data_IF_820916828336
#
_entry.id   IF_820916828336
#
_cell.length_a   1.000
_cell.length_b   1.000
_cell.length_c   1.000
_cell.angle_alpha   90.00
_cell.angle_beta   90.00
_cell.angle_gamma   90.00
#
_symmetry.space_group_name_H-M   'P 1'
#
loop_
_entity.id
_entity.type
_entity.pdbx_description
1 polymer ?
#
# COMPACT_ATOMS: atom_id res chain seq x y z
N UNK A 1 -6.29 -0.60 -11.46
CA UNK A 1 -4.75 -1.19 -10.86
C UNK A 1 -4.86 -2.83 -9.98
N UNK A 2 -4.25 -3.33 -11.18
CA UNK A 2 -4.40 -5.09 -10.83
C UNK A 2 -2.61 -5.76 -9.88
N UNK A 3 -3.23 -5.89 -8.64
CA UNK A 3 -1.87 -6.78 -7.70
C UNK A 3 -1.44 -8.26 -8.44
N UNK A 4 0.01 -8.88 -7.86
CA UNK A 4 0.24 -9.79 -8.02
C UNK A 4 -0.70 -10.70 -7.22
N UNK A 5 -1.20 -11.88 -7.75
CA UNK A 5 -1.53 -12.86 -7.10
C UNK A 5 -1.25 -13.26 -5.57
N UNK A 6 -1.81 -13.39 -4.50
CA UNK A 6 -1.50 -13.47 -3.09
C UNK A 6 -1.78 -14.82 -2.40
N UNK A 7 -1.07 -15.14 -1.44
CA UNK A 7 -1.50 -16.27 -0.75
C UNK A 7 -3.00 -16.30 0.11
N UNK A 8 -3.68 -16.68 -0.08
CA UNK A 8 -5.19 -16.74 0.87
C UNK A 8 -5.04 -17.64 1.75
N UNK A 9 -5.29 -17.79 2.80
CA UNK A 9 -5.92 -18.67 4.13
C UNK A 9 -7.24 -18.44 4.76
N UNK A 10 -7.92 -19.06 4.93
CA UNK A 10 -9.11 -19.05 5.86
C UNK A 10 -8.83 -17.89 7.20
N UNK A 11 -7.93 -18.69 7.81
CA UNK A 11 -7.06 -17.73 8.98
C UNK A 11 -7.59 -16.31 8.84
N UNK A 12 -6.89 -15.63 7.52
CA UNK A 12 -6.67 -14.21 7.52
C UNK A 12 -8.12 -13.78 7.35
N UNK A 13 -9.38 -13.97 7.57
CA UNK A 13 -10.58 -13.50 6.98
C UNK A 13 -10.40 -11.97 6.24
N UNK A 14 -10.60 -13.05 4.76
CA UNK A 14 -10.41 -11.79 3.81
C UNK A 14 -11.98 -11.25 3.25
N UNK A 15 -12.13 -9.83 3.22
CA UNK A 15 -13.70 -9.19 3.12
C UNK A 15 -12.96 -8.38 1.51
N UNK A 16 -14.11 -8.27 1.25
CA UNK A 16 -14.64 -6.94 0.10
C UNK A 16 -14.38 -5.40 0.81
N UNK A 17 -15.26 -5.81 2.05
CA UNK A 17 -15.48 -4.44 2.85
C UNK A 17 -14.28 -3.70 3.63
N UNK A 18 -12.85 -4.46 3.07
CA UNK A 18 -11.46 -4.03 3.97
C UNK A 18 -10.90 -2.97 3.13
N UNK A 19 -9.99 -2.29 3.88
CA UNK A 19 -9.40 -1.38 3.72
C UNK A 19 -8.28 -1.29 2.26
N UNK A 20 -8.94 -0.69 1.31
CA UNK A 20 -7.58 -0.97 0.47
C UNK A 20 -6.67 0.00 -0.35
N UNK A 21 -5.57 -0.04 -0.95
CA UNK A 21 -4.67 1.02 -1.16
C UNK A 21 -4.52 1.51 -2.34
N UNK A 22 -5.39 0.54 -3.10
CA UNK A 22 -5.87 1.52 -4.58
C UNK A 22 -7.61 1.96 -4.76
N UNK A 23 -7.88 2.37 -3.72
CA UNK A 23 -9.24 3.06 -3.10
C UNK A 23 -8.89 4.79 -3.98
N UNK A 24 -9.96 5.39 -4.67
CA UNK A 24 -9.66 6.22 -5.48
C UNK A 24 -9.19 7.45 -5.07
N UNK A 25 -9.95 7.60 -3.33
CA UNK A 25 -9.47 8.68 -2.50
C UNK A 25 -8.26 8.78 -2.13
N UNK A 26 -7.61 7.71 -2.41
CA UNK A 26 -6.25 7.50 -1.60
C UNK A 26 -5.13 7.70 -2.54
N UNK A 27 -5.48 6.99 -3.37
CA UNK A 27 -4.49 7.02 -4.82
C UNK A 27 -4.98 8.75 -4.91
N UNK A 28 -5.74 9.42 -5.13
CA UNK A 28 -5.65 10.80 -5.65
C UNK A 28 -4.69 11.97 -4.30
N UNK A 29 -5.31 11.01 -2.87
CA UNK A 29 -4.10 11.78 -1.73
C UNK A 29 -2.94 11.49 -2.45
N UNK A 30 -2.38 10.69 -2.76
CA UNK A 30 -0.64 10.35 -2.71
C UNK A 30 -0.17 11.35 -3.52
N UNK A 31 -1.30 11.20 -5.01
CA UNK A 31 -0.91 12.20 -6.75
C UNK A 31 -0.80 13.87 -5.93
N UNK A 32 -2.20 14.03 -5.16
CA UNK A 32 -2.10 15.28 -4.74
C UNK A 32 -0.70 16.01 -4.20
N UNK A 33 -0.06 15.07 -3.08
CA UNK A 33 1.05 15.30 -2.16
C UNK A 33 1.97 15.41 -3.01
N UNK A 34 2.25 13.96 -3.88
CA UNK A 34 3.75 14.16 -4.96
C UNK A 34 3.92 14.98 -5.38
N UNK A 35 2.59 15.92 -6.06
CA UNK A 35 2.45 16.95 -7.32
C UNK A 35 2.65 18.24 -6.59
N UNK A 36 1.95 18.18 -5.56
CA UNK A 36 2.03 20.02 -4.73
C UNK A 36 3.65 20.05 -3.71
N UNK A 37 3.37 18.76 -3.10
CA UNK A 37 4.05 19.10 -1.55
C UNK A 37 5.53 18.42 -1.45
N UNK A 38 5.93 17.75 -2.55
CA UNK A 38 7.08 16.59 -2.60
C UNK A 38 7.04 15.27 -2.45
N UNK A 39 7.66 14.79 -2.48
CA UNK A 39 7.95 13.41 -2.40
C UNK A 39 7.59 12.84 -1.10
N UNK A 40 7.00 11.80 -1.37
CA UNK A 40 6.33 10.05 -0.45
C UNK A 40 7.33 9.56 0.38
N UNK A 41 7.05 8.97 1.54
CA UNK A 41 7.91 7.50 1.76
C UNK A 41 6.58 6.59 1.62
N UNK A 42 7.04 5.26 1.49
CA UNK A 42 5.98 4.44 1.08
C UNK A 42 6.68 2.84 2.28
N UNK A 43 5.84 2.44 2.78
CA UNK A 43 6.35 1.41 3.66
C UNK A 43 5.65 0.46 2.77
N UNK A 44 5.93 -0.74 2.68
CA UNK A 44 5.78 -1.73 1.85
C UNK A 44 6.05 -2.91 3.43
N UNK A 45 4.72 -3.70 3.92
CA UNK A 45 4.78 -5.41 4.18
C UNK A 45 4.07 -6.32 3.28
N UNK A 46 5.05 -7.47 3.72
CA UNK A 46 4.80 -8.56 2.57
C UNK A 46 3.87 -9.44 3.52
N UNK A 47 2.87 -9.73 2.87
CA UNK A 47 1.85 -10.70 3.73
C UNK A 47 2.38 -11.88 3.10
N UNK A 48 3.05 -12.88 4.43
CA UNK A 48 3.55 -13.71 4.58
C UNK A 48 4.98 -13.75 3.61
N UNK A 49 5.82 -12.79 3.79
CA UNK A 49 7.07 -12.86 2.71
C UNK A 49 8.12 -13.28 3.25
N UNK A 50 8.02 -13.48 5.38
CA UNK A 50 9.09 -14.06 5.55
C UNK A 50 10.50 -12.77 5.03
N UNK A 51 10.08 -11.56 5.07
CA UNK A 51 11.50 -10.71 5.44
C UNK A 51 10.77 -9.35 5.80
N UNK A 52 11.75 -8.23 6.26
CA UNK A 52 11.40 -7.08 6.97
C UNK A 52 10.30 -6.31 6.05
N UNK A 53 9.45 -5.12 6.26
CA UNK A 53 9.35 -4.07 5.66
C UNK A 53 10.56 -3.55 4.27
N UNK A 54 9.68 -3.33 3.22
CA UNK A 54 10.64 -2.30 2.79
C UNK A 54 10.22 -0.59 2.54
N UNK A 55 11.09 -0.11 2.35
CA UNK A 55 10.98 1.37 2.64
C UNK A 55 11.39 1.98 1.47
N UNK A 56 10.62 2.96 0.75
CA UNK A 56 11.25 3.89 -0.61
C UNK A 56 10.44 5.12 -0.63
N UNK A 57 11.82 5.87 -0.87
CA UNK A 57 11.19 7.31 -1.23
C UNK A 57 10.24 7.25 -2.76
N UNK A 58 9.58 7.92 -2.95
CA UNK A 58 9.18 8.53 -4.49
C UNK A 58 8.72 9.89 -4.54
N UNK A 59 9.59 10.62 -5.64
CA UNK A 59 9.19 11.34 -6.12
C UNK A 59 8.34 12.28 -7.02
N UNK A 60 7.67 11.14 -7.81
CA UNK A 60 7.12 10.89 -9.34
C UNK A 60 5.82 9.96 -9.19
N UNK A 61 4.46 9.83 -9.14
CA UNK A 61 3.53 9.17 -9.10
C UNK A 61 3.09 7.83 -9.45
N UNK A 62 3.63 8.48 -10.84
CA UNK A 62 3.74 7.30 -11.87
C UNK A 62 4.66 6.48 -11.78
N UNK A 63 6.09 6.64 -11.04
CA UNK A 63 6.81 5.42 -10.66
C UNK A 63 6.52 4.75 -9.67
N UNK A 64 5.53 5.25 -8.35
CA UNK A 64 5.02 4.86 -7.14
C UNK A 64 3.91 3.78 -7.89
N UNK A 65 3.06 4.35 -8.72
CA UNK A 65 2.17 3.09 -9.16
C UNK A 65 2.81 2.12 -9.93
N UNK A 66 3.73 1.95 -10.67
CA UNK A 66 4.49 1.32 -11.69
C UNK A 66 5.14 0.18 -10.39
N UNK A 67 5.70 0.71 -9.55
CA UNK A 67 6.62 0.14 -8.02
C UNK A 67 5.54 -1.07 -7.31
N UNK A 68 4.19 -0.13 -7.25
CA UNK A 68 2.72 -1.03 -6.59
C UNK A 68 2.82 -2.38 -7.64
N UNK A 69 2.54 -2.06 -8.25
CA UNK A 69 2.43 -3.39 -9.96
C UNK A 69 3.09 -4.34 -9.91
N UNK A 70 4.61 -3.59 -10.16
CA UNK A 70 5.60 -4.55 -10.41
C UNK A 70 5.79 -5.87 -8.87
N UNK A 71 5.82 -4.80 -7.73
CA UNK A 71 6.49 -5.34 -6.74
C UNK A 71 5.25 -5.97 -6.01
N UNK A 72 4.40 -5.37 -5.74
CA UNK A 72 2.91 -6.13 -4.66
C UNK A 72 2.28 -6.85 -4.78
N UNK A 73 1.85 -7.88 -3.88
CA UNK A 73 0.80 -8.96 -3.89
C UNK A 73 -0.28 -8.92 -3.68
N UNK A 74 -1.76 -9.20 -3.66
CA UNK A 74 -2.68 -8.99 -3.06
C UNK A 74 -2.72 -9.33 -0.92
N UNK A 75 -2.90 -8.71 -0.95
CA UNK A 75 -3.00 -9.22 0.83
C UNK A 75 -1.49 -8.40 1.42
N UNK A 76 -0.28 -7.84 0.82
CA UNK A 76 0.30 -6.77 1.04
C UNK A 76 -0.47 -5.55 1.85
N UNK A 77 0.25 -5.19 2.68
CA UNK A 77 0.27 -3.70 3.69
C UNK A 77 1.36 -2.58 3.05
N UNK A 78 0.45 -1.64 2.76
CA UNK A 78 1.06 -0.46 2.43
C UNK A 78 0.90 0.91 3.44
N UNK A 79 1.99 1.80 3.18
CA UNK A 79 1.45 2.50 4.13
C UNK A 79 2.22 3.72 3.47
N UNK A 80 1.41 4.68 3.13
CA UNK A 80 2.17 5.93 2.93
C UNK A 80 2.47 7.38 3.30
N UNK A 81 3.07 8.26 3.74
CA UNK A 81 3.47 9.41 4.40
C UNK A 81 3.78 10.60 2.59
N UNK A 82 3.51 11.96 3.49
CA UNK A 82 4.55 12.89 2.68
C UNK A 82 5.84 12.74 3.88
N UNK A 83 7.26 12.70 2.79
CA UNK A 83 8.04 12.72 3.34
C UNK A 83 8.56 13.98 4.31
N UNK A 84 8.11 15.14 4.40
CA UNK A 84 8.16 16.12 5.24
C UNK A 84 7.54 15.87 6.54
N UNK A 85 5.99 15.52 6.70
CA UNK A 85 5.53 15.17 8.10
C UNK A 85 6.09 13.75 8.39
N UNK A 86 6.30 12.99 7.72
CA UNK A 86 6.90 11.55 7.92
C UNK A 86 8.33 11.73 9.55
N UNK A 87 8.81 13.05 8.93
CA UNK A 87 9.94 13.02 9.94
C UNK A 87 9.40 13.83 11.19
N UNK A 88 8.43 13.99 11.62
CA UNK A 88 6.96 14.77 12.50
C UNK A 88 6.71 13.93 13.22
N UNK A 89 6.77 12.54 13.02
CA UNK A 89 5.82 10.97 13.37
C UNK A 89 4.62 11.43 13.46
N UNK A 90 4.10 11.15 12.14
CA UNK A 90 2.73 11.35 12.12
C UNK A 90 2.29 10.27 11.33
N UNK A 91 0.61 10.21 11.28
CA UNK A 91 0.04 9.08 10.76
C UNK A 91 -0.03 9.12 9.09
N UNK A 92 0.03 8.22 8.49
CA UNK A 92 0.16 7.87 7.01
C UNK A 92 -0.63 8.76 6.58
N UNK A 93 -0.58 9.24 5.06
CA UNK A 93 -1.64 10.25 4.13
C UNK A 93 -2.62 9.12 3.91
N UNK A 94 -2.14 7.97 3.42
CA UNK A 94 -2.83 6.70 2.96
C UNK A 94 -2.44 5.74 3.17
N UNK A 95 -3.42 4.53 3.88
CA UNK A 95 -2.57 3.27 4.18
C UNK A 95 -3.69 2.01 3.72
N UNK A 96 -3.64 0.86 3.44
CA UNK A 96 -4.31 0.23 3.06
C UNK A 96 -3.85 -1.29 2.55
N UNK A 97 -4.62 -2.19 2.46
CA UNK A 97 -4.07 -3.86 1.74
C UNK A 97 -4.39 -3.61 0.20
N UNK A 98 -3.50 -4.17 -0.73
CA UNK A 98 -3.27 -4.68 -1.71
C UNK A 98 -4.42 -5.67 -2.10
N UNK A 99 -5.72 -5.22 -2.45
CA UNK A 99 -6.61 -6.53 -3.40
C UNK A 99 -6.45 -6.99 -3.78
N UNK A 100 -7.26 -8.45 -3.90
CA UNK A 100 -6.87 -9.69 -4.85
C UNK A 100 -8.03 -9.07 -6.25
N UNK A 101 -8.43 -10.10 -7.04
CA UNK A 101 -9.11 -9.82 -8.51
C UNK A 101 -10.36 -9.35 -7.96
N UNK A 102 -11.16 -10.22 -6.67
CA UNK A 102 -12.36 -10.00 -6.48
C UNK A 102 -12.92 -8.70 -5.47
N UNK A 103 -11.40 -8.04 -5.53
CA UNK A 103 -11.68 -6.49 -4.68
C UNK A 103 -11.18 -7.09 -2.88
N UNK A 104 -11.26 -8.03 -2.52
CA UNK A 104 -11.13 -8.69 -1.30
C UNK A 104 -9.77 -8.89 -0.50
N UNK A 105 -9.53 -8.49 0.66
CA UNK A 105 -8.11 -8.12 1.33
C UNK A 105 -8.46 -8.62 2.35
N UNK A 106 -7.10 -9.13 3.06
CA UNK A 106 -7.19 -10.05 4.74
C UNK A 106 -7.31 -8.92 5.34
N UNK A 107 -8.03 -9.57 6.43
CA UNK A 107 -8.35 -8.48 7.77
C UNK A 107 -7.06 -8.53 9.27
N UNK A 108 -6.29 -10.60 8.75
CA UNK A 108 -5.54 -10.88 9.71
C UNK A 108 -4.54 -11.30 8.65
N UNK A 109 -2.89 -11.46 9.41
CA UNK A 109 -2.04 -12.38 8.69
C UNK A 109 -0.63 -11.82 9.58
N UNK A 110 0.34 -12.90 9.00
CA UNK A 110 1.69 -12.26 9.43
C UNK A 110 2.76 -11.73 8.37
N UNK A 111 2.70 -10.06 8.49
CA UNK A 111 3.65 -9.26 7.86
C UNK A 111 4.93 -9.23 8.39
#
# INVERSE_FOLDING_TARGET
>A
MKFKPGCRTEADEWSCDGEKISDPEKLEAIRQVVNKDGPVLLEHKFLRGGRGPHTRVFDDYEDLIEYLIAEARAGDKISVWSLWTFMRDTPPLAFGKCPAEDGAVPKHGPY
#
